data_IF_091331538870
#
_entry.id   IF_091331538870
#
_cell.length_a   1.000
_cell.length_b   1.000
_cell.length_c   1.000
_cell.angle_alpha   90.00
_cell.angle_beta   90.00
_cell.angle_gamma   90.00
#
_symmetry.space_group_name_H-M   'P 1'
#
loop_
_entity.id
_entity.type
_entity.pdbx_description
1 polymer ?
#
# COMPACT_ATOMS: atom_id res chain seq x y z
N UNK A 1 27.57 -26.80 -7.81
CA UNK A 1 26.39 -26.95 -7.74
C UNK A 1 25.84 -26.32 -7.80
N UNK A 2 25.26 -25.50 -9.15
CA UNK A 2 24.31 -24.55 -9.24
C UNK A 2 22.66 -24.47 -8.61
N UNK A 3 22.80 -24.41 -8.00
CA UNK A 3 20.93 -24.33 -7.09
C UNK A 3 20.22 -23.70 -8.15
N UNK A 4 19.33 -24.37 -8.53
CA UNK A 4 18.46 -23.51 -9.38
C UNK A 4 17.57 -22.87 -8.72
N UNK A 5 17.58 -21.20 -8.65
CA UNK A 5 16.79 -20.80 -7.92
C UNK A 5 15.88 -20.33 -8.25
N UNK A 6 15.02 -20.73 -9.08
CA UNK A 6 13.99 -20.57 -9.84
C UNK A 6 12.92 -21.74 -8.88
N UNK A 7 13.04 -22.92 -8.31
CA UNK A 7 12.44 -23.55 -7.82
C UNK A 7 12.26 -23.05 -6.52
N UNK A 8 13.51 -22.11 -5.74
CA UNK A 8 13.42 -21.77 -4.49
C UNK A 8 11.63 -21.15 -4.20
N UNK A 9 12.15 -20.01 -5.30
CA UNK A 9 10.91 -18.76 -5.13
C UNK A 9 9.51 -19.64 -5.33
N UNK A 10 9.37 -20.38 -5.76
CA UNK A 10 8.21 -21.77 -6.05
C UNK A 10 7.88 -22.07 -4.50
N UNK A 11 8.56 -22.36 -4.42
CA UNK A 11 8.62 -23.44 -2.94
C UNK A 11 8.43 -22.04 -1.79
N UNK A 12 8.45 -21.06 -1.77
CA UNK A 12 8.80 -19.93 -0.54
C UNK A 12 7.02 -19.43 -0.68
N UNK A 13 7.07 -19.25 -2.22
CA UNK A 13 4.99 -18.74 -2.11
C UNK A 13 4.08 -19.72 -1.24
N UNK A 14 4.72 -21.31 -1.46
CA UNK A 14 3.46 -22.40 -1.31
C UNK A 14 3.45 -22.23 0.62
N UNK A 15 4.55 -21.40 1.13
CA UNK A 15 4.34 -21.97 2.47
C UNK A 15 4.15 -20.19 3.01
N UNK A 16 4.00 -19.70 2.80
CA UNK A 16 3.15 -17.86 2.65
C UNK A 16 1.52 -18.18 3.07
N UNK A 17 1.17 -19.28 1.80
CA UNK A 17 0.18 -20.02 1.50
C UNK A 17 -0.61 -20.80 2.58
N UNK A 18 0.05 -21.40 3.56
CA UNK A 18 -0.01 -22.28 4.51
C UNK A 18 -0.62 -21.66 5.43
N UNK A 19 0.06 -20.27 6.22
CA UNK A 19 -0.37 -19.61 7.19
C UNK A 19 -2.21 -18.98 7.27
N UNK A 20 -2.87 -19.00 6.56
CA UNK A 20 -4.11 -18.92 6.87
C UNK A 20 -4.78 -17.46 6.42
N UNK A 21 -3.96 -17.12 5.32
CA UNK A 21 -4.53 -15.92 4.56
C UNK A 21 -4.94 -16.33 3.26
N UNK A 22 -6.04 -16.64 3.02
CA UNK A 22 -7.23 -16.96 1.60
C UNK A 22 -7.53 -15.68 1.01
N UNK A 23 -6.91 -15.86 -0.10
CA UNK A 23 -6.70 -15.16 -0.49
C UNK A 23 -5.59 -14.70 -1.70
N UNK A 24 -4.38 -15.25 -1.48
CA UNK A 24 -3.26 -14.84 -2.43
C UNK A 24 -2.63 -15.83 -3.54
N UNK A 25 -3.99 -16.54 -4.24
CA UNK A 25 -3.57 -17.27 -5.25
C UNK A 25 -3.14 -16.49 -6.51
N UNK A 26 -3.14 -15.58 -6.50
CA UNK A 26 -2.39 -14.53 -7.45
C UNK A 26 -1.61 -13.12 -7.21
N UNK A 27 -0.91 -13.82 -5.81
CA UNK A 27 -0.24 -12.43 -5.24
C UNK A 27 1.19 -12.13 -6.38
N UNK A 28 1.10 -10.69 -6.70
CA UNK A 28 2.60 -10.74 -7.61
C UNK A 28 3.85 -11.10 -7.10
N UNK A 29 4.45 -11.46 -7.71
CA UNK A 29 5.73 -11.91 -7.68
C UNK A 29 6.90 -11.03 -8.25
N UNK A 30 7.58 -10.72 -7.15
CA UNK A 30 8.49 -9.70 -7.69
C UNK A 30 10.35 -10.44 -7.68
N UNK A 31 10.77 -9.69 -8.72
CA UNK A 31 12.21 -9.93 -9.03
C UNK A 31 12.59 -8.92 -9.95
N UNK A 32 13.25 -8.46 -8.55
CA UNK A 32 14.44 -7.27 -9.12
C UNK A 32 15.21 -7.22 -10.71
N UNK A 33 14.55 -6.85 -11.78
CA UNK A 33 15.49 -6.97 -13.32
C UNK A 33 16.13 -5.68 -13.27
N UNK A 34 16.27 -4.78 -12.65
CA UNK A 34 17.39 -3.29 -12.81
C UNK A 34 18.06 -2.86 -11.35
N UNK A 35 19.46 -3.36 -11.06
CA UNK A 35 20.07 -2.94 -9.89
C UNK A 35 20.57 -1.33 -10.76
N UNK A 36 20.50 -0.45 -9.80
CA UNK A 36 20.67 0.44 -9.87
C UNK A 36 22.06 0.91 -9.37
N UNK A 37 22.48 -0.02 -8.43
CA UNK A 37 23.20 0.22 -6.99
C UNK A 37 23.28 1.43 -6.05
N UNK A 38 24.30 1.83 -5.87
CA UNK A 38 24.39 3.12 -4.75
C UNK A 38 24.36 4.46 -5.65
N UNK A 39 23.56 4.85 -7.16
CA UNK A 39 24.09 5.47 -8.13
C UNK A 39 23.12 7.19 -7.67
N UNK A 40 22.31 6.08 -7.00
CA UNK A 40 20.99 7.01 -7.06
C UNK A 40 19.86 6.35 -6.09
N UNK A 41 19.04 7.16 -5.38
CA UNK A 41 17.62 6.27 -4.77
C UNK A 41 16.63 6.32 -5.67
N UNK A 42 16.27 5.45 -5.94
CA UNK A 42 14.53 5.66 -7.11
C UNK A 42 14.01 4.66 -6.00
N UNK A 43 12.90 5.83 -5.55
CA UNK A 43 11.62 5.54 -4.40
C UNK A 43 10.28 5.69 -5.60
N UNK A 44 9.71 4.96 -6.05
CA UNK A 44 8.21 5.06 -6.34
C UNK A 44 7.35 5.16 -5.74
N UNK A 45 6.76 6.25 -5.29
CA UNK A 45 5.64 7.05 -4.29
C UNK A 45 4.65 6.15 -4.63
N UNK A 46 4.23 5.37 -3.12
CA UNK A 46 3.44 4.48 -2.89
C UNK A 46 3.52 3.07 -3.89
N UNK A 47 4.61 2.83 -3.78
CA UNK A 47 5.24 1.78 -4.47
C UNK A 47 4.88 2.12 -6.02
N UNK A 48 4.62 3.23 -6.91
CA UNK A 48 3.92 3.46 -8.46
C UNK A 48 2.84 3.93 -8.71
N UNK A 49 1.96 4.31 -7.96
CA UNK A 49 0.33 4.59 -7.73
C UNK A 49 0.20 5.21 -9.42
N UNK A 50 1.14 5.39 -10.52
CA UNK A 50 0.52 5.78 -11.72
C UNK A 50 0.87 5.16 -12.72
N UNK A 51 1.30 3.75 -11.95
CA UNK A 51 1.63 2.32 -13.30
C UNK A 51 1.27 0.75 -12.29
N UNK A 52 0.35 1.30 -10.92
CA UNK A 52 0.03 0.19 -10.27
C UNK A 52 -1.27 0.66 -9.12
N UNK A 53 -2.04 -0.07 -8.47
CA UNK A 53 -3.05 0.13 -7.62
C UNK A 53 -1.89 1.07 -6.15
N UNK A 54 -2.17 1.90 -5.81
CA UNK A 54 -0.94 2.54 -4.55
C UNK A 54 -1.04 1.67 -3.37
N UNK A 55 0.24 1.62 -2.48
CA UNK A 55 -0.05 1.09 -1.07
C UNK A 55 -0.15 -0.35 -1.28
N UNK A 56 -0.27 -1.32 -2.38
CA UNK A 56 -0.30 -2.43 -2.67
C UNK A 56 0.65 -3.45 -3.27
N UNK A 57 0.32 -4.68 -2.66
CA UNK A 57 1.57 -5.83 -3.24
C UNK A 57 1.75 -5.50 -4.52
N UNK A 58 0.82 -5.25 -5.24
CA UNK A 58 1.36 -5.29 -6.56
C UNK A 58 1.97 -3.80 -7.29
N UNK A 59 1.49 -2.75 -6.31
CA UNK A 59 2.61 -1.76 -6.80
C UNK A 59 4.05 -1.72 -6.43
N UNK A 60 4.41 -2.66 -5.16
CA UNK A 60 5.26 -2.73 -4.36
C UNK A 60 6.23 -3.74 -5.53
N UNK A 61 5.55 -5.01 -5.58
CA UNK A 61 6.32 -5.95 -7.05
C UNK A 61 6.77 -4.93 -7.92
N UNK A 62 5.83 -3.96 -8.52
CA UNK A 62 6.33 -3.57 -9.75
C UNK A 62 7.89 -2.83 -9.21
N UNK A 63 7.78 -1.99 -8.08
CA UNK A 63 8.91 -0.88 -7.85
C UNK A 63 9.63 -1.96 -7.80
N UNK A 64 9.98 -2.97 -7.22
CA UNK A 64 10.91 -4.08 -6.63
C UNK A 64 11.57 -4.51 -8.45
N UNK A 65 10.32 -4.97 -9.12
CA UNK A 65 10.61 -5.16 -10.58
C UNK A 65 11.56 -4.07 -11.57
N UNK A 66 11.48 -3.21 -11.03
CA UNK A 66 11.83 -2.34 -11.70
C UNK A 66 13.33 -1.15 -11.20
N UNK A 67 13.37 -1.80 -10.02
CA UNK A 67 14.76 -1.56 -9.88
C UNK A 67 14.50 -0.51 -8.67
N UNK A 68 13.78 -0.75 -7.50
CA UNK A 68 13.48 0.81 -6.50
C UNK A 68 14.59 0.27 -5.55
N UNK A 69 15.29 1.35 -5.21
CA UNK A 69 15.86 1.45 -4.24
C UNK A 69 15.75 1.14 -2.54
N UNK A 70 14.36 1.65 -2.61
CA UNK A 70 13.65 2.24 -1.32
C UNK A 70 12.19 2.48 -1.94
N UNK A 71 11.67 1.48 -0.91
CA UNK A 71 10.09 1.21 -0.90
C UNK A 71 9.30 2.39 -0.13
N UNK A 72 8.36 3.09 -0.89
CA UNK A 72 8.14 4.38 -0.06
C UNK A 72 6.48 3.68 0.45
N UNK A 73 6.07 3.87 1.17
CA UNK A 73 4.72 3.36 1.80
C UNK A 73 4.30 4.34 2.79
N UNK A 74 2.57 4.40 2.93
CA UNK A 74 2.02 4.87 4.27
C UNK A 74 1.34 3.86 4.94
N UNK A 75 1.33 4.05 6.13
CA UNK A 75 0.84 3.19 7.24
C UNK A 75 -0.15 3.43 8.18
N UNK A 76 -0.76 3.05 8.11
CA UNK A 76 -1.98 2.60 8.94
C UNK A 76 -2.46 1.91 10.54
N UNK A 77 -2.97 2.37 11.64
CA UNK A 77 -2.77 1.32 12.69
C UNK A 77 -4.58 1.11 12.63
N UNK A 78 -4.40 -0.52 12.74
CA UNK A 78 -6.40 -0.87 12.66
C UNK A 78 -6.93 -1.20 14.14
N UNK A 79 -7.70 -1.28 14.31
CA UNK A 79 -8.94 -1.45 15.21
C UNK A 79 -8.34 -2.98 16.10
N UNK A 80 -7.67 -3.48 15.56
CA UNK A 80 -7.36 -5.07 16.32
C UNK A 80 -5.62 -4.85 16.50
N UNK A 81 -5.36 -3.78 16.14
CA UNK A 81 -3.55 -3.37 16.68
C UNK A 81 -2.30 -3.32 15.66
N UNK A 82 -3.20 -4.32 14.24
CA UNK A 82 -2.02 -4.12 13.48
C UNK A 82 -1.43 -3.20 12.73
N UNK A 83 -0.92 -3.37 11.60
CA UNK A 83 -0.53 -2.45 10.94
C UNK A 83 -0.95 -2.23 9.53
N UNK A 84 -1.22 -1.66 8.48
CA UNK A 84 -1.76 -1.90 7.08
C UNK A 84 -1.11 -0.53 6.30
N UNK A 85 -1.52 -0.76 4.92
CA UNK A 85 -0.61 -0.38 4.15
C UNK A 85 -2.04 0.86 3.51
N UNK A 86 -1.68 2.75 3.80
CA UNK A 86 -2.82 3.27 3.65
C UNK A 86 -2.62 4.53 3.62
N UNK A 87 -2.95 5.67 2.64
CA UNK A 87 -2.69 7.08 2.90
C UNK A 87 -3.24 7.93 3.82
N UNK A 88 -4.63 7.50 3.86
CA UNK A 88 -6.22 7.75 4.91
C UNK A 88 -6.05 6.86 6.02
N UNK A 89 -6.61 7.72 6.87
CA UNK A 89 -7.38 6.81 8.19
C UNK A 89 -8.39 6.12 7.70
N UNK A 90 -8.97 6.91 6.86
CA UNK A 90 -10.55 6.44 6.44
C UNK A 90 -10.13 5.71 4.73
N UNK A 91 -10.74 4.64 4.70
CA UNK A 91 -10.66 3.54 3.46
C UNK A 91 -11.09 5.29 2.35
N UNK A 92 -10.07 5.70 1.24
CA UNK A 92 -10.30 6.27 0.27
C UNK A 92 -11.39 6.06 -0.56
N UNK A 93 -13.29 6.62 -0.55
CA UNK A 93 -13.69 6.25 -1.68
C UNK A 93 -13.58 6.53 -3.04
N UNK A 94 -12.20 7.28 -3.50
CA UNK A 94 -11.66 7.42 -5.13
C UNK A 94 -11.29 6.21 -5.46
N UNK A 95 -10.59 5.33 -4.91
CA UNK A 95 -10.11 3.69 -4.90
C UNK A 95 -10.84 2.67 -4.36
N UNK A 96 -11.51 2.51 -3.24
CA UNK A 96 -12.16 1.82 -3.05
C UNK A 96 -13.56 1.38 -3.18
N UNK A 97 -13.60 -0.05 -3.36
CA UNK A 97 -14.94 -0.73 -3.54
C UNK A 97 -15.15 -1.95 -2.71
N UNK A 98 -16.60 -2.41 -2.22
CA UNK A 98 -17.04 -2.94 -1.54
C UNK A 98 -16.93 -4.25 -2.02
N UNK A 99 -17.80 -5.10 -1.70
CA UNK A 99 -17.42 -6.58 -1.91
C UNK A 99 -18.21 -6.83 -3.14
N UNK A 100 -19.57 -6.05 -3.18
CA UNK A 100 -20.34 -6.34 -4.27
C UNK A 100 -19.99 -5.33 -5.09
N UNK A 101 -18.52 -4.69 -5.51
CA UNK A 101 -18.03 -4.27 -6.41
C UNK A 101 -18.73 -2.42 -6.39
N UNK A 102 -19.40 -2.12 -5.50
CA UNK A 102 -19.81 -0.64 -5.33
C UNK A 102 -18.76 0.05 -5.15
N UNK A 103 -18.48 1.28 -5.05
CA UNK A 103 -17.77 2.21 -4.63
C UNK A 103 -18.27 2.88 -3.51
N UNK A 104 -17.62 2.97 -2.19
CA UNK A 104 -17.90 2.97 -0.93
C UNK A 104 -18.65 4.56 -0.94
N UNK A 105 -18.52 4.89 0.45
CA UNK A 105 -19.27 6.31 0.84
C UNK A 105 -17.94 6.88 1.33
N UNK A 106 -17.69 8.42 0.99
CA UNK A 106 -16.71 9.13 1.80
C UNK A 106 -17.02 9.48 3.02
N UNK A 107 -16.27 9.10 3.80
CA UNK A 107 -15.73 9.14 5.40
C UNK A 107 -16.46 7.89 5.86
N UNK A 108 -17.28 6.56 5.37
CA UNK A 108 -18.33 5.55 6.07
C UNK A 108 -16.77 4.80 7.20
N UNK A 109 -15.75 4.43 6.50
CA UNK A 109 -14.34 3.53 7.01
C UNK A 109 -13.72 3.51 7.44
N UNK A 110 -12.98 4.03 8.89
CA UNK A 110 -12.28 4.43 9.72
C UNK A 110 -11.79 3.28 10.09
N UNK A 111 -9.95 3.20 9.24
CA UNK A 111 -9.34 1.94 9.65
C UNK A 111 -9.07 1.98 11.11
N UNK A 112 -9.10 2.73 11.54
CA UNK A 112 -8.40 2.77 13.43
C UNK A 112 -10.20 1.94 13.79
N UNK A 113 -11.03 1.65 13.47
CA UNK A 113 -11.97 0.82 14.07
C UNK A 113 -12.16 -0.09 13.47
N UNK A 114 -11.41 -0.86 12.51
CA UNK A 114 -11.70 -2.18 11.45
C UNK A 114 -10.41 -2.98 11.97
N UNK A 115 -11.02 -4.25 12.06
CA UNK A 115 -9.48 -4.83 11.96
C UNK A 115 -9.31 -5.53 10.49
N UNK A 116 -7.97 -5.82 10.27
CA UNK A 116 -7.49 -6.54 9.39
C UNK A 116 -7.85 -7.02 8.41
N UNK A 117 -8.76 -8.01 8.67
CA UNK A 117 -9.86 -9.21 8.47
C UNK A 117 -10.94 -8.59 7.72
N UNK A 118 -11.51 -7.41 7.83
CA UNK A 118 -12.18 -6.67 7.48
C UNK A 118 -12.18 -5.55 6.57
N UNK A 119 -11.01 -5.22 6.70
CA UNK A 119 -10.29 -3.81 5.70
C UNK A 119 -9.98 -4.69 4.58
N UNK A 120 -9.50 -5.82 4.44
CA UNK A 120 -9.07 -6.79 3.48
C UNK A 120 -10.06 -7.62 2.82
N UNK A 121 -11.46 -7.25 3.01
CA UNK A 121 -12.78 -7.79 2.03
C UNK A 121 -13.04 -6.73 0.69
N UNK A 122 -12.12 -5.66 1.28
CA UNK A 122 -12.24 -4.11 0.24
C UNK A 122 -11.27 -4.43 -0.94
N UNK A 123 -11.65 -4.04 -2.01
CA UNK A 123 -10.99 -3.64 -2.97
C UNK A 123 -10.91 -2.67 -3.67
N UNK A 124 -8.99 -2.60 -3.88
CA UNK A 124 -8.45 -1.22 -3.79
C UNK A 124 -7.91 -1.20 -5.68
N UNK A 125 -8.30 -1.88 -5.87
CA UNK A 125 -7.30 -2.50 -7.68
C UNK A 125 -7.62 -0.95 -8.53
N UNK A 126 -8.56 -0.62 -8.45
CA UNK A 126 -8.91 0.49 -9.63
C UNK A 126 -9.19 2.00 -8.82
N UNK A 127 -9.12 3.08 -9.88
CA UNK A 127 -9.59 4.37 -9.19
C UNK A 127 -11.11 4.33 -10.25
N UNK A 128 -11.92 5.29 -9.62
CA UNK A 128 -13.43 6.14 -10.13
C UNK A 128 -12.64 6.51 -10.86
N UNK A 129 -13.54 6.37 -11.85
CA UNK A 129 -13.04 7.30 -13.41
C UNK A 129 -13.86 8.74 -13.41
N UNK A 130 -15.23 8.84 -12.33
CA UNK A 130 -15.83 10.01 -12.21
C UNK A 130 -14.87 10.87 -11.08
N UNK A 131 -14.09 10.59 -10.78
CA UNK A 131 -13.51 11.62 -9.88
C UNK A 131 -11.91 12.07 -10.03
N UNK A 132 -11.59 13.47 -10.02
CA UNK A 132 -10.40 14.03 -10.81
C UNK A 132 -9.58 13.47 -10.20
N UNK A 133 -9.31 12.40 -9.01
CA UNK A 133 -7.68 11.38 -8.94
C UNK A 133 -7.19 10.47 -10.06
N UNK A 134 -8.90 10.47 -10.73
CA UNK A 134 -8.34 9.35 -11.68
C UNK A 134 -7.87 10.18 -13.02
N UNK A 135 -7.94 11.19 -13.34
CA UNK A 135 -7.82 12.12 -14.45
C UNK A 135 -5.89 12.44 -13.88
N UNK A 136 -5.72 12.37 -12.91
CA UNK A 136 -4.46 12.46 -12.41
C UNK A 136 -3.21 11.18 -12.62
N UNK A 137 -4.03 10.15 -12.34
CA UNK A 137 -3.38 9.02 -11.81
C UNK A 137 -3.76 7.87 -12.28
N UNK A 138 -4.80 7.82 -13.37
CA UNK A 138 -6.02 6.30 -13.53
C UNK A 138 -5.31 6.02 -15.11
N UNK A 139 -4.93 7.02 -16.11
CA UNK A 139 -5.35 6.80 -17.05
C UNK A 139 -3.65 6.14 -17.93
N UNK A 140 -2.94 5.71 -17.20
CA UNK A 140 -1.94 4.90 -17.25
C UNK A 140 -1.42 3.93 -17.02
N UNK A 141 -2.13 3.39 -15.58
CA UNK A 141 -1.91 2.30 -15.07
C UNK A 141 -2.41 0.75 -15.37
N UNK A 142 -2.06 0.04 -14.82
CA UNK A 142 -2.21 -1.71 -14.88
C UNK A 142 -2.95 -2.04 -13.80
N UNK A 143 -4.04 -2.20 -14.11
CA UNK A 143 -5.08 -3.02 -12.54
C UNK A 143 -5.45 -4.36 -12.57
N UNK A 144 -5.16 -5.18 -11.65
CA UNK A 144 -5.76 -6.32 -11.51
C UNK A 144 -7.43 -6.19 -10.95
N UNK A 145 -7.97 -6.77 -11.41
CA UNK A 145 -9.11 -7.57 -11.03
C UNK A 145 -9.60 -7.21 -9.67
N UNK A 146 -8.29 -7.79 -8.48
CA UNK A 146 -9.07 -7.27 -7.28
C UNK A 146 -7.32 -7.20 -6.65
N UNK A 147 -7.12 -6.25 -5.49
CA UNK A 147 -6.50 -5.64 -4.65
C UNK A 147 -6.73 -5.32 -3.11
N UNK A 148 -6.22 -6.17 -2.16
CA UNK A 148 -6.29 -6.08 -1.10
C UNK A 148 -5.24 -4.66 -0.64
N UNK A 149 -5.60 -3.93 0.62
CA UNK A 149 -4.77 -3.45 1.58
C UNK A 149 -3.66 -4.26 2.32
N UNK A 150 -2.49 -4.54 1.79
CA UNK A 150 -2.33 -5.66 2.81
C UNK A 150 -1.71 -5.39 3.69
N UNK A 151 -0.73 -6.10 5.03
CA UNK A 151 -0.14 -5.44 6.26
C UNK A 151 1.01 -4.85 6.01
N UNK A 152 1.74 -4.43 7.24
CA UNK A 152 3.27 -4.28 6.77
C UNK A 152 4.28 -5.66 6.75
N UNK A 153 3.46 -6.48 7.42
CA UNK A 153 4.51 -7.99 7.32
C UNK A 153 3.87 -8.38 5.91
N UNK A 154 3.25 -8.97 5.50
CA UNK A 154 2.89 -8.61 4.21
C UNK A 154 3.79 -8.17 2.97
N UNK A 155 3.67 -6.57 3.51
CA UNK A 155 5.03 -6.31 2.71
C UNK A 155 6.52 -6.91 2.94
N UNK A 156 6.64 -6.55 4.15
CA UNK A 156 8.15 -7.46 4.05
C UNK A 156 8.21 -8.84 4.05
N UNK A 157 7.19 -9.79 4.03
CA UNK A 157 7.30 -10.92 3.19
C UNK A 157 7.22 -10.77 1.53
N UNK A 158 7.05 -10.15 0.97
CA UNK A 158 6.96 -9.62 -0.52
C UNK A 158 8.58 -9.23 -1.05
N UNK A 159 9.07 -8.19 -0.11
CA UNK A 159 10.52 -8.47 -0.16
C UNK A 159 11.49 -9.44 0.23
N UNK A 160 11.18 -9.95 0.98
CA UNK A 160 11.97 -11.21 1.36
C UNK A 160 12.11 -12.04 0.14
N UNK A 161 10.63 -12.54 -0.04
CA UNK A 161 10.84 -13.15 -1.10
C UNK A 161 10.99 -12.46 -2.45
N UNK A 162 10.97 -11.47 -2.74
CA UNK A 162 12.15 -11.15 -4.13
C UNK A 162 13.89 -11.40 -4.17
N UNK A 163 14.10 -11.99 -3.08
CA UNK A 163 15.66 -12.22 -3.28
C UNK A 163 16.50 -10.54 -3.03
N UNK A 164 15.46 -9.57 -2.95
CA UNK A 164 16.42 -7.87 -2.66
C UNK A 164 16.69 -8.32 -1.67
N UNK A 165 18.03 -7.97 -0.93
CA UNK A 165 18.55 -8.05 0.38
C UNK A 165 19.13 -6.13 0.61
N UNK A 166 18.99 -5.42 -0.11
CA UNK A 166 19.61 -4.04 -0.34
C UNK A 166 18.49 -2.86 -0.31
N UNK A 167 17.34 -3.45 -0.66
CA UNK A 167 15.86 -2.36 -0.56
C UNK A 167 15.65 -1.51 0.71
N UNK A 168 15.80 -0.39 0.71
CA UNK A 168 15.48 0.16 1.75
C UNK A 168 14.04 0.33 2.16
N UNK A 169 13.38 1.18 3.31
CA UNK A 169 11.91 1.57 3.40
C UNK A 169 12.04 2.82 3.72
N UNK A 170 10.95 4.03 3.18
CA UNK A 170 10.82 4.97 3.69
C UNK A 170 9.47 4.69 3.74
N UNK A 171 8.92 4.53 5.34
CA UNK A 171 7.38 4.11 5.96
C UNK A 171 6.64 5.78 6.41
N UNK A 172 6.20 6.30 5.61
CA UNK A 172 5.47 7.69 6.13
C UNK A 172 4.59 7.14 7.28
N UNK A 173 4.40 7.68 8.66
CA UNK A 173 3.57 7.85 9.72
C UNK A 173 2.68 8.43 9.75
N UNK A 174 1.27 7.93 8.85
CA UNK A 174 0.13 9.00 8.87
C UNK A 174 -0.58 9.21 9.97
N UNK A 175 0.00 9.60 11.10
CA UNK A 175 -0.83 9.51 12.87
C UNK A 175 -0.78 10.79 12.47
N UNK A 176 -2.12 11.08 13.11
CA UNK A 176 -2.98 12.35 13.39
C UNK A 176 -3.33 12.51 14.48
N UNK A 177 -2.39 14.07 15.60
CA UNK A 177 -2.64 13.48 16.99
C UNK A 177 -4.09 14.02 17.12
N UNK A 178 -4.66 13.41 18.33
CA UNK A 178 -5.83 14.28 19.22
C UNK A 178 -5.83 15.62 19.13
N UNK A 179 -6.63 16.18 18.42
CA UNK A 179 -6.66 17.38 17.96
C UNK A 179 -7.01 18.09 19.82
N UNK A 180 -7.38 17.48 20.67
CA UNK A 180 -7.64 17.76 21.83
C UNK A 180 -6.61 17.38 22.57
N UNK A 181 -6.02 17.23 22.37
CA UNK A 181 -4.22 16.77 23.37
C UNK A 181 -2.96 18.33 22.45
N UNK A 182 -3.53 18.43 21.41
CA UNK A 182 -2.64 19.85 20.66
C UNK A 182 -3.06 21.14 21.05
N UNK A 183 -2.03 21.61 21.70
CA UNK A 183 -2.22 23.05 22.42
C UNK A 183 -1.77 23.74 20.67
N UNK A 184 -1.27 23.43 19.87
CA UNK A 184 -0.16 24.08 18.99
C UNK A 184 -0.82 22.89 17.44
N UNK A 185 -1.63 23.66 16.96
CA UNK A 185 -2.53 23.06 16.29
C UNK A 185 -1.35 23.09 14.30
N UNK A 186 -0.71 24.17 14.51
CA UNK A 186 0.51 24.12 12.98
C UNK A 186 1.23 22.95 13.01
N UNK A 187 1.53 22.32 13.98
CA UNK A 187 3.02 21.73 13.59
C UNK A 187 2.61 20.82 13.18
N UNK A 188 1.14 19.45 13.59
CA UNK A 188 0.30 18.50 13.15
C UNK A 188 -0.16 18.03 12.08
N UNK A 189 -0.71 18.95 11.29
CA UNK A 189 -1.24 18.65 10.20
C UNK A 189 -0.24 18.59 8.94
N UNK A 190 -0.29 17.55 8.25
CA UNK A 190 0.49 17.53 6.80
C UNK A 190 -0.99 17.61 5.83
N UNK A 191 -2.34 18.15 5.99
CA UNK A 191 -2.77 18.08 5.30
C UNK A 191 -2.96 19.95 5.83
N UNK A 192 -3.50 20.66 4.78
CA UNK A 192 -4.00 22.25 4.79
C UNK A 192 -4.68 22.47 5.41
N UNK A 193 -4.56 23.55 6.49
CA UNK A 193 -5.73 23.24 7.50
C UNK A 193 -7.11 24.11 6.70
N UNK A 194 -8.10 23.29 6.96
CA UNK A 194 -9.35 23.97 6.21
C UNK A 194 -9.57 25.84 6.54
N UNK A 195 -10.33 26.08 6.43
CA UNK A 195 -10.40 28.07 6.48
C UNK A 195 -10.84 28.27 7.94
N UNK A 196 -11.66 27.30 8.30
CA UNK A 196 -12.27 27.45 9.57
C UNK A 196 -11.29 27.62 10.97
N UNK A 197 -10.35 26.54 10.14
CA UNK A 197 -8.90 26.73 11.24
C UNK A 197 -7.75 27.00 11.18
N UNK A 198 -7.83 28.00 10.09
CA UNK A 198 -6.64 29.12 9.97
C UNK A 198 -7.13 30.01 10.56
N UNK A 199 -8.17 30.93 10.91
CA UNK A 199 -8.76 31.88 12.06
C UNK A 199 -8.83 31.59 13.26
N UNK A 200 -8.63 30.56 13.55
CA UNK A 200 -8.55 30.19 15.36
C UNK A 200 -7.09 30.15 15.57
#
# INVERSE_FOLDING_TARGET
MKLNRKKIAMGILAAVMATGVAGFTDAPQAEAKVDFGDVFDFEPHRGGRDARPENTLYSYAYAIENGATCIECDMQFTGDGDIVMSHNPILNHEITRDANGNWIEDGKYDIRKMTVAEIQKFNVSKINPEVDYYKLHGQTRVDPEFAQIPTLEQLFQLVKASGNENVKFNIETKSYPDPLQVKDKRVLSSQPLNEQEQEA
#
